data_IF_402536964108
#
_entry.id   IF_402536964108
#
_cell.length_a   1.000
_cell.length_b   1.000
_cell.length_c   1.000
_cell.angle_alpha   90.00
_cell.angle_beta   90.00
_cell.angle_gamma   90.00
#
_symmetry.space_group_name_H-M   'P 1'
#
loop_
_entity.id
_entity.type
_entity.pdbx_description
1 polymer ?
#
# COMPACT_ATOMS: atom_id res chain seq x y z
N UNK A 1 15.92 2.77 -2.18
CA UNK A 1 14.59 2.96 -1.28
C UNK A 1 14.95 3.70 -0.04
N UNK A 2 16.11 3.30 0.65
CA UNK A 2 15.79 4.67 1.62
C UNK A 2 15.77 6.17 1.15
N UNK A 3 16.83 6.85 0.55
CA UNK A 3 16.62 7.54 -0.30
C UNK A 3 15.23 8.40 -0.59
N UNK A 4 14.72 7.32 -1.25
CA UNK A 4 12.84 7.52 -1.97
C UNK A 4 12.03 8.03 -0.95
N UNK A 5 12.18 7.24 0.27
CA UNK A 5 11.36 7.54 1.75
C UNK A 5 12.10 8.52 2.17
N UNK A 6 13.24 9.16 2.62
CA UNK A 6 13.52 10.29 2.63
C UNK A 6 12.88 11.54 2.29
N UNK A 7 13.33 11.47 1.09
CA UNK A 7 12.39 12.50 0.00
C UNK A 7 10.84 12.35 0.09
N UNK A 8 10.37 11.51 0.10
CA UNK A 8 8.64 11.38 0.28
C UNK A 8 8.47 11.91 2.01
N UNK A 9 9.39 11.82 3.00
CA UNK A 9 8.97 12.36 4.23
C UNK A 9 9.44 13.66 3.76
N UNK A 10 10.56 13.94 3.43
CA UNK A 10 10.43 15.78 3.21
C UNK A 10 9.42 16.71 2.41
N UNK A 11 9.17 15.53 1.35
CA UNK A 11 7.53 16.19 0.32
C UNK A 11 6.81 16.41 1.43
N UNK A 12 6.59 15.46 2.44
CA UNK A 12 5.64 15.63 3.29
C UNK A 12 5.56 16.51 4.55
N UNK A 13 6.76 17.28 4.33
CA UNK A 13 7.20 17.55 5.55
C UNK A 13 7.09 17.50 6.83
N UNK A 14 7.93 16.12 6.77
CA UNK A 14 8.24 15.44 8.19
C UNK A 14 9.38 15.96 8.91
N UNK A 15 9.72 16.18 9.62
CA UNK A 15 11.05 16.85 10.46
C UNK A 15 11.41 15.42 11.45
N UNK A 16 12.89 16.16 10.48
CA UNK A 16 13.80 14.55 11.39
C UNK A 16 14.70 14.62 12.09
N UNK A 17 14.77 16.33 12.78
CA UNK A 17 15.45 16.29 13.91
C UNK A 17 15.66 15.15 15.11
N UNK A 18 14.57 14.23 15.49
CA UNK A 18 14.96 13.41 16.54
C UNK A 18 16.36 12.33 15.51
N UNK A 19 16.73 12.02 14.55
CA UNK A 19 17.48 11.22 13.91
C UNK A 19 18.58 11.69 13.69
N UNK A 20 20.02 11.07 14.23
CA UNK A 20 21.21 11.61 14.26
C UNK A 20 21.86 12.25 13.22
N UNK A 21 21.84 11.75 12.21
CA UNK A 21 22.31 12.06 11.08
C UNK A 21 21.25 13.47 10.46
N UNK A 22 20.30 13.85 11.20
CA UNK A 22 19.64 15.32 10.26
C UNK A 22 20.82 16.24 10.51
N UNK A 23 21.68 16.58 11.52
CA UNK A 23 21.89 17.35 12.17
C UNK A 23 23.59 17.23 11.33
N UNK A 24 24.09 16.36 10.77
CA UNK A 24 25.16 16.25 9.80
C UNK A 24 25.31 16.00 8.56
N UNK A 25 23.30 15.52 7.78
CA UNK A 25 23.65 15.04 7.20
C UNK A 25 23.83 13.07 6.63
N UNK A 26 23.02 12.68 5.98
CA UNK A 26 23.22 11.27 6.06
C UNK A 26 24.45 11.20 4.37
N UNK A 27 25.08 10.08 5.06
CA UNK A 27 26.22 9.62 4.02
C UNK A 27 25.28 8.55 2.78
N UNK A 28 24.36 8.13 2.39
CA UNK A 28 23.48 7.15 2.08
C UNK A 28 21.88 6.75 2.57
N UNK A 29 21.36 6.49 2.19
CA UNK A 29 19.99 6.51 1.87
C UNK A 29 20.12 4.82 3.38
N UNK A 30 21.03 4.56 3.12
CA UNK A 30 21.25 2.73 3.94
C UNK A 30 21.18 3.62 5.46
N UNK A 31 22.29 4.34 5.82
CA UNK A 31 22.05 5.23 6.94
C UNK A 31 20.86 5.57 7.70
N UNK A 32 20.37 6.05 6.47
CA UNK A 32 18.73 7.16 6.54
C UNK A 32 17.72 5.94 7.34
N UNK A 33 17.93 5.09 6.75
CA UNK A 33 17.06 3.66 7.08
C UNK A 33 16.92 2.81 8.45
N UNK A 34 18.44 2.81 8.57
CA UNK A 34 18.92 2.37 9.75
C UNK A 34 18.60 3.26 10.79
N UNK A 35 18.85 4.63 11.30
CA UNK A 35 18.39 5.61 11.96
C UNK A 35 17.07 5.11 12.32
N UNK A 36 16.25 5.26 11.21
CA UNK A 36 14.37 5.52 11.36
C UNK A 36 14.28 3.93 11.99
N UNK A 37 15.09 2.57 11.41
CA UNK A 37 14.17 1.53 11.97
C UNK A 37 14.75 1.55 13.30
N UNK A 38 15.76 1.65 14.04
CA UNK A 38 15.99 2.30 15.29
C UNK A 38 15.36 3.19 16.10
N UNK A 39 14.60 4.09 15.23
CA UNK A 39 13.72 5.16 16.17
C UNK A 39 12.57 4.58 16.45
N UNK A 40 12.63 4.04 15.09
CA UNK A 40 10.90 3.44 15.03
C UNK A 40 10.94 2.24 15.83
N UNK A 41 11.97 1.35 16.55
CA UNK A 41 11.48 0.42 17.46
C UNK A 41 11.64 1.06 18.97
N UNK A 42 12.41 1.78 19.38
CA UNK A 42 12.22 2.46 20.32
C UNK A 42 11.22 3.49 20.66
N UNK A 43 10.51 3.79 19.38
CA UNK A 43 9.33 4.47 19.43
C UNK A 43 7.58 3.57 20.02
N UNK A 44 8.15 2.39 18.66
CA UNK A 44 7.06 1.15 19.18
C UNK A 44 7.50 0.52 20.95
N UNK A 45 7.87 0.39 21.01
CA UNK A 45 8.58 -0.15 22.21
C UNK A 45 8.15 0.90 24.04
N UNK A 46 7.87 2.41 23.44
CA UNK A 46 7.53 3.43 24.60
C UNK A 46 5.60 3.25 24.11
N UNK A 47 5.25 2.75 22.90
CA UNK A 47 3.93 4.11 22.65
C UNK A 47 2.90 2.62 21.61
N UNK A 48 3.80 1.35 21.06
CA UNK A 48 2.78 0.12 20.91
C UNK A 48 1.92 -0.31 22.23
N UNK A 49 1.28 0.33 22.37
CA UNK A 49 0.73 -0.48 24.25
C UNK A 49 -1.04 -1.04 24.12
N UNK A 50 -1.05 -1.95 24.50
CA UNK A 50 -2.76 -2.13 24.63
C UNK A 50 -3.55 -1.25 24.36
N UNK A 51 -4.68 -1.26 24.06
CA UNK A 51 -5.98 -0.65 23.86
C UNK A 51 -7.00 -1.10 23.07
N UNK A 52 -8.36 -0.32 24.04
CA UNK A 52 -9.89 -0.66 22.78
C UNK A 52 -9.71 -0.38 21.73
N UNK A 53 -9.34 1.00 21.25
CA UNK A 53 -9.23 1.53 20.37
C UNK A 53 -8.26 0.94 19.13
N UNK A 54 -7.42 0.20 19.50
CA UNK A 54 -6.60 -0.53 18.66
C UNK A 54 -7.21 -1.33 18.31
N UNK A 55 -8.06 -2.28 19.34
CA UNK A 55 -8.54 -3.41 18.77
C UNK A 55 -9.70 -3.25 17.78
N UNK A 56 -10.54 -2.16 18.08
CA UNK A 56 -11.64 -1.57 17.00
C UNK A 56 -11.16 -1.63 15.85
N UNK A 57 -9.99 -0.53 15.95
CA UNK A 57 -9.39 -0.49 14.37
C UNK A 57 -9.39 -1.49 13.74
N UNK A 58 -8.62 -2.46 14.47
CA UNK A 58 -8.20 -3.91 14.14
C UNK A 58 -9.03 -4.63 13.47
N UNK A 59 -10.18 -4.54 14.18
CA UNK A 59 -11.23 -5.82 14.10
C UNK A 59 -11.68 -4.72 12.55
N UNK A 60 -12.04 -4.11 12.47
CA UNK A 60 -12.31 -3.86 11.36
C UNK A 60 -11.81 -3.66 9.83
N UNK A 61 -10.20 -3.46 10.48
CA UNK A 61 -9.64 -3.52 8.99
C UNK A 61 -9.17 -5.42 8.73
N UNK A 62 -9.33 -5.89 9.63
CA UNK A 62 -8.82 -7.51 9.45
C UNK A 62 -10.59 -7.72 8.63
N UNK A 63 -11.42 -7.11 8.82
CA UNK A 63 -13.56 -7.54 8.33
C UNK A 63 -13.11 -6.73 7.26
N UNK A 64 -12.10 -5.18 6.54
CA UNK A 64 -11.67 -5.63 5.22
C UNK A 64 -10.88 -6.03 4.63
N UNK A 65 -9.96 -6.70 4.91
CA UNK A 65 -9.10 -7.68 4.44
C UNK A 65 -9.31 -9.13 3.93
N UNK A 66 -10.88 -9.83 4.79
CA UNK A 66 -11.19 -10.47 4.63
C UNK A 66 -12.58 -10.14 3.51
N UNK A 67 -12.85 -9.39 3.28
CA UNK A 67 -14.11 -8.92 2.30
C UNK A 67 -14.09 -9.77 1.42
N UNK A 68 -13.17 -10.26 0.75
CA UNK A 68 -12.74 -11.18 -0.63
C UNK A 68 -13.36 -12.69 -0.29
N UNK A 69 -13.18 -12.91 1.25
CA UNK A 69 -13.03 -14.61 1.77
C UNK A 69 -14.55 -14.89 2.26
N UNK A 70 -15.04 -15.99 1.90
CA UNK A 70 -16.39 -16.87 2.15
C UNK A 70 -16.53 -16.56 3.42
N UNK A 71 -17.99 -16.40 4.28
CA UNK A 71 -18.08 -16.76 5.45
C UNK A 71 -17.59 -17.66 6.29
N UNK A 72 -17.76 -18.78 5.57
CA UNK A 72 -16.97 -20.35 6.27
C UNK A 72 -15.50 -20.38 6.57
N UNK A 73 -14.84 -19.45 5.58
CA UNK A 73 -13.56 -19.32 5.85
C UNK A 73 -13.00 -18.21 7.23
N UNK A 74 -13.73 -17.12 6.97
CA UNK A 74 -13.33 -15.72 7.73
C UNK A 74 -12.73 -16.14 8.96
N UNK A 75 -12.94 -16.98 9.75
CA UNK A 75 -12.46 -17.63 11.08
C UNK A 75 -10.79 -17.66 10.70
N UNK A 76 -10.54 -18.59 9.83
CA UNK A 76 -9.51 -19.35 9.49
C UNK A 76 -8.63 -17.90 8.96
N UNK A 77 -9.02 -17.23 8.24
CA UNK A 77 -8.69 -16.06 7.66
C UNK A 77 -7.93 -14.64 8.61
N UNK A 78 -9.15 -14.97 10.31
CA UNK A 78 -8.71 -14.26 11.44
C UNK A 78 -7.42 -14.57 11.74
N UNK A 79 -6.94 -16.06 11.96
CA UNK A 79 -5.90 -16.59 12.50
C UNK A 79 -4.59 -16.39 11.58
N UNK A 80 -5.06 -16.23 10.17
CA UNK A 80 -3.45 -15.48 9.25
C UNK A 80 -3.66 -14.29 9.29
N UNK A 81 -4.43 -13.69 9.38
CA UNK A 81 -4.40 -12.16 9.55
C UNK A 81 -3.61 -11.85 11.09
N UNK A 82 -3.63 -12.43 12.03
CA UNK A 82 -3.38 -13.04 13.56
C UNK A 82 -1.86 -12.82 13.31
N UNK A 83 -1.52 -14.42 12.56
CA UNK A 83 -0.20 -14.84 12.28
C UNK A 83 0.90 -13.96 11.30
N UNK A 84 0.08 -12.51 10.40
CA UNK A 84 1.18 -12.14 10.00
C UNK A 84 1.33 -10.86 10.49
N UNK A 85 0.42 -10.99 11.92
CA UNK A 85 0.51 -9.56 12.72
C UNK A 85 2.17 -9.59 13.76
N UNK A 86 3.15 -8.58 13.67
CA UNK A 86 4.28 -9.20 14.63
C UNK A 86 3.56 -8.84 16.03
N UNK A 87 4.64 -9.38 16.82
CA UNK A 87 4.53 -10.23 18.47
C UNK A 87 3.85 -8.59 19.46
N UNK A 88 4.27 -7.49 18.98
CA UNK A 88 4.18 -6.30 19.82
C UNK A 88 2.95 -5.71 19.21
N UNK A 89 2.94 -5.79 17.44
CA UNK A 89 1.34 -5.08 17.17
C UNK A 89 0.48 -5.80 17.37
N UNK A 90 0.37 -7.49 17.72
CA UNK A 90 -0.67 -8.21 17.88
C UNK A 90 -1.59 -7.79 19.86
N UNK A 91 -0.39 -7.51 20.70
CA UNK A 91 -0.92 -7.65 21.54
C UNK A 91 -1.40 -5.66 21.95
N UNK A 92 -0.46 -4.72 21.29
CA UNK A 92 -1.06 -3.78 21.63
C UNK A 92 -2.93 -3.53 20.40
N UNK A 93 -3.38 -4.60 19.58
CA UNK A 93 -4.55 -4.91 19.08
C UNK A 93 -5.44 -6.00 20.19
N UNK A 94 -4.67 -5.87 21.10
CA UNK A 94 -5.82 -7.25 22.07
C UNK A 94 -5.97 -8.54 21.17
N UNK A 95 -5.48 -9.06 20.56
CA UNK A 95 -5.21 -10.26 19.29
C UNK A 95 -4.90 -11.16 20.50
N UNK A 96 -5.78 -12.57 20.20
CA UNK A 96 -4.83 -13.66 20.72
C UNK A 96 -3.41 -14.40 19.79
N UNK A 97 -3.35 -15.24 21.07
CA UNK A 97 -1.86 -15.74 19.67
C UNK A 97 -2.27 -16.55 18.79
N UNK A 98 -1.67 -16.78 17.67
CA UNK A 98 -1.51 -17.51 16.75
C UNK A 98 -1.12 -19.24 16.98
N UNK A 99 -2.26 -20.32 16.02
CA UNK A 99 -1.56 -21.47 16.48
C UNK A 99 0.26 -21.32 16.13
N UNK A 100 1.09 -21.83 17.11
CA UNK A 100 2.30 -22.06 16.46
C UNK A 100 2.74 -23.19 15.41
N UNK A 101 2.21 -23.42 15.01
CA UNK A 101 2.23 -23.95 13.85
C UNK A 101 2.43 -22.91 12.58
N UNK A 102 0.99 -22.20 12.18
CA UNK A 102 0.54 -21.13 11.77
C UNK A 102 1.79 -20.08 11.45
N UNK A 103 1.97 -19.56 13.34
CA UNK A 103 2.88 -19.04 13.15
C UNK A 103 4.24 -19.36 12.06
N UNK A 104 4.92 -20.30 12.57
CA UNK A 104 6.24 -20.89 12.07
C UNK A 104 6.35 -21.26 10.28
N UNK A 105 4.48 -21.53 9.59
CA UNK A 105 4.61 -21.91 8.37
C UNK A 105 4.78 -20.43 7.65
N UNK A 106 4.09 -19.09 8.43
CA UNK A 106 3.89 -18.06 8.16
C UNK A 106 5.63 -17.31 7.86
N UNK A 107 6.18 -17.42 9.09
CA UNK A 107 7.31 -16.86 9.29
C UNK A 107 8.35 -17.67 7.92
N UNK A 108 8.22 -19.19 7.99
CA UNK A 108 9.17 -20.03 7.27
C UNK A 108 8.79 -19.62 5.60
N UNK A 109 7.79 -19.32 4.89
CA UNK A 109 7.07 -18.98 4.00
C UNK A 109 7.66 -17.79 3.72
N UNK A 110 7.79 -16.26 4.35
CA UNK A 110 7.89 -14.87 4.32
C UNK A 110 9.58 -15.23 4.29
N UNK A 111 10.19 -16.14 4.59
CA UNK A 111 12.17 -16.04 5.17
C UNK A 111 12.45 -17.34 3.42
N UNK A 112 12.38 -18.52 3.52
CA UNK A 112 11.79 -18.88 2.08
C UNK A 112 11.61 -18.05 0.86
N UNK A 113 10.62 -17.47 0.50
CA UNK A 113 10.14 -16.16 -0.37
C UNK A 113 11.81 -14.89 -0.93
N UNK A 114 11.82 -14.41 0.53
CA UNK A 114 13.08 -13.61 0.76
C UNK A 114 14.57 -14.44 -0.22
N UNK A 115 14.90 -15.57 0.38
CA UNK A 115 16.00 -16.33 -0.01
C UNK A 115 15.76 -16.82 -1.40
N UNK A 116 14.64 -16.67 -1.74
CA UNK A 116 14.27 -17.38 -3.32
C UNK A 116 14.36 -16.14 -4.05
N UNK A 117 13.54 -15.13 -3.69
CA UNK A 117 14.15 -13.59 -4.34
C UNK A 117 15.52 -13.31 -4.21
N UNK A 118 15.92 -13.41 -3.43
CA UNK A 118 17.61 -12.42 -3.28
C UNK A 118 18.46 -13.55 -4.09
N UNK A 119 18.28 -14.76 -4.46
CA UNK A 119 19.44 -15.63 -4.83
C UNK A 119 19.52 -16.21 -6.25
N UNK A 120 17.55 -17.30 -6.20
CA UNK A 120 17.00 -17.57 -7.21
C UNK A 120 16.46 -16.78 -8.32
N UNK A 121 16.26 -15.85 -8.16
CA UNK A 121 15.18 -14.58 -9.10
C UNK A 121 16.08 -13.94 -9.59
N UNK A 122 16.44 -13.65 -11.57
CA UNK A 122 16.78 -12.90 -11.94
C UNK A 122 15.95 -11.42 -11.96
N UNK A 123 17.22 -10.41 -12.36
CA UNK A 123 16.57 -8.82 -12.26
C UNK A 123 15.47 -8.65 -12.93
N UNK A 124 14.09 -8.63 -12.27
CA UNK A 124 12.71 -8.71 -12.98
C UNK A 124 13.20 -8.01 -14.56
N UNK A 125 12.66 -8.54 -15.86
CA UNK A 125 12.86 -7.37 -17.07
C UNK A 125 11.96 -6.12 -17.12
N UNK A 126 11.85 -5.07 -17.92
CA UNK A 126 11.16 -4.22 -17.94
C UNK A 126 9.59 -4.83 -17.93
N UNK A 127 9.76 -5.42 -19.94
CA UNK A 127 8.24 -6.50 -19.94
C UNK A 127 7.80 -6.74 -18.85
N UNK A 128 7.98 -7.51 -17.88
CA UNK A 128 7.41 -8.25 -17.25
C UNK A 128 6.96 -7.20 -15.70
N UNK A 129 7.27 -6.32 -15.75
CA UNK A 129 6.65 -4.94 -14.85
C UNK A 129 5.42 -5.18 -14.67
N UNK A 130 5.01 -5.42 -13.61
CA UNK A 130 3.60 -5.06 -12.87
C UNK A 130 2.95 -3.66 -13.27
N UNK A 131 1.80 -3.79 -14.37
CA UNK A 131 1.57 -2.60 -14.49
C UNK A 131 0.05 -2.66 -13.46
N UNK A 132 -0.45 -1.81 -12.51
CA UNK A 132 -1.34 -1.11 -12.04
C UNK A 132 -2.07 0.01 -12.61
N UNK A 133 -1.57 0.66 -13.62
CA UNK A 133 -2.36 1.38 -14.22
C UNK A 133 -1.86 1.36 -15.34
N UNK A 134 -2.48 2.30 -16.49
CA UNK A 134 -2.20 2.00 -18.03
C UNK A 134 -1.44 3.44 -17.57
N UNK A 135 0.00 3.16 -18.91
CA UNK A 135 1.23 4.11 -18.78
C UNK A 135 0.20 5.26 -19.35
N UNK A 136 -0.47 5.07 -20.74
CA UNK A 136 -1.16 6.61 -21.47
C UNK A 136 -2.74 6.57 -20.75
N UNK A 137 -2.60 8.11 -21.11
CA UNK A 137 -3.40 8.82 -21.05
C UNK A 137 -4.78 8.11 -21.79
N UNK A 138 -5.97 8.08 -21.49
CA UNK A 138 -7.02 7.44 -22.87
C UNK A 138 -7.76 8.61 -23.15
N UNK A 139 -8.58 8.57 -24.47
CA UNK A 139 -9.40 9.81 -25.07
C UNK A 139 -10.05 10.82 -24.11
N UNK A 140 -10.13 10.36 -22.74
CA UNK A 140 -11.08 11.05 -22.31
C UNK A 140 -10.52 12.02 -20.79
N UNK A 141 -8.96 12.25 -21.35
CA UNK A 141 -7.80 12.32 -20.27
C UNK A 141 -7.90 11.92 -19.50
N UNK A 142 -8.10 10.77 -18.42
CA UNK A 142 -8.03 10.10 -17.85
C UNK A 142 -7.30 8.96 -17.83
N UNK A 143 -6.76 7.90 -16.91
CA UNK A 143 -6.01 6.67 -16.67
C UNK A 143 -6.64 5.74 -16.48
N UNK A 144 -6.62 4.45 -17.17
CA UNK A 144 -7.50 3.46 -16.33
C UNK A 144 -6.76 2.39 -15.46
N UNK A 145 -7.24 1.99 -14.75
CA UNK A 145 -6.70 1.25 -13.52
C UNK A 145 -6.70 -0.40 -14.24
N UNK A 146 -5.79 -1.07 -14.24
CA UNK A 146 -5.65 -2.72 -15.11
C UNK A 146 -6.01 -3.74 -13.75
N UNK A 147 -5.82 -3.26 -12.97
CA UNK A 147 -6.04 -4.18 -11.76
C UNK A 147 -7.16 -3.74 -10.57
N UNK A 148 -7.61 -4.28 -10.81
CA UNK A 148 -9.07 -4.06 -9.63
C UNK A 148 -9.15 -5.39 -7.98
N UNK A 149 -9.09 -4.99 -6.70
CA UNK A 149 -8.86 -5.52 -5.88
C UNK A 149 -10.50 -6.09 -5.49
N UNK A 150 -11.38 -4.95 -4.94
CA UNK A 150 -13.06 -5.82 -4.21
C UNK A 150 -13.74 -4.83 -4.86
N UNK A 151 -13.28 -3.80 -5.67
CA UNK A 151 -14.69 -3.33 -6.32
C UNK A 151 -13.63 -2.82 -7.86
N UNK A 152 -14.26 -2.70 -9.00
CA UNK A 152 -13.87 -2.66 -10.11
C UNK A 152 -13.83 -0.87 -10.36
N UNK A 153 -12.98 -0.39 -9.75
CA UNK A 153 -13.09 1.21 -9.71
C UNK A 153 -11.73 1.79 -10.73
N UNK A 154 -12.09 3.02 -11.45
CA UNK A 154 -11.49 3.27 -12.67
C UNK A 154 -11.12 2.03 -13.72
N UNK A 155 -11.35 1.26 -13.62
CA UNK A 155 -11.52 -0.34 -14.63
C UNK A 155 -12.01 0.22 -16.00
N UNK A 156 -11.51 -0.18 -16.90
CA UNK A 156 -12.20 0.35 -18.13
C UNK A 156 -13.37 -0.73 -18.65
N UNK A 157 -14.55 -1.14 -18.85
CA UNK A 157 -15.55 -2.32 -19.49
C UNK A 157 -15.49 -2.53 -20.72
N UNK A 158 -14.14 -3.11 -20.66
CA UNK A 158 -13.97 -4.15 -22.09
C UNK A 158 -14.64 -5.39 -21.95
N UNK A 159 -14.86 -5.98 -22.70
CA UNK A 159 -14.98 -7.50 -23.15
C UNK A 159 -14.67 -8.19 -22.07
N UNK A 160 -13.29 -8.18 -22.33
CA UNK A 160 -12.15 -8.96 -21.97
C UNK A 160 -12.08 -8.70 -20.52
N UNK A 161 -12.05 -7.51 -20.02
CA UNK A 161 -12.31 -7.03 -18.19
C UNK A 161 -13.54 -7.54 -17.91
N UNK A 162 -14.55 -7.54 -18.50
CA UNK A 162 -15.81 -7.80 -17.93
C UNK A 162 -15.76 -9.21 -17.97
N UNK A 163 -15.18 -10.37 -18.42
CA UNK A 163 -15.52 -11.92 -18.40
C UNK A 163 -14.24 -12.60 -18.14
N UNK A 164 -13.27 -11.36 -17.95
CA UNK A 164 -11.90 -12.57 -17.39
C UNK A 164 -12.23 -13.42 -16.08
N UNK A 165 -11.43 -14.38 -15.94
CA UNK A 165 -11.72 -15.41 -14.55
C UNK A 165 -12.07 -14.63 -13.32
N UNK A 166 -11.14 -13.48 -12.85
CA UNK A 166 -11.54 -12.68 -11.53
C UNK A 166 -12.86 -11.97 -11.89
N UNK A 167 -13.42 -11.52 -12.98
CA UNK A 167 -14.90 -11.00 -12.91
C UNK A 167 -15.82 -12.60 -12.90
N UNK A 168 -15.38 -13.13 -13.05
CA UNK A 168 -16.44 -14.39 -12.82
C UNK A 168 -16.62 -14.73 -11.76
N UNK A 169 -15.63 -14.87 -10.88
CA UNK A 169 -15.78 -14.73 -9.53
C UNK A 169 -16.21 -14.10 -8.59
N UNK A 170 -15.65 -13.08 -9.25
CA UNK A 170 -16.70 -11.54 -8.20
C UNK A 170 -18.14 -11.63 -8.48
N UNK A 171 -18.55 -12.24 -9.96
CA UNK A 171 -20.24 -12.37 -10.28
C UNK A 171 -20.72 -13.58 -9.62
N UNK A 172 -19.89 -14.46 -9.16
CA UNK A 172 -20.65 -15.91 -8.64
C UNK A 172 -20.58 -15.60 -6.89
N UNK A 173 -19.55 -14.59 -6.24
CA UNK A 173 -19.42 -14.15 -5.07
C UNK A 173 -20.99 -12.76 -4.92
N UNK A 174 -21.53 -12.33 -5.55
CA UNK A 174 -22.21 -11.37 -5.60
C UNK A 174 -21.56 -9.74 -6.18
N UNK A 175 -20.20 -9.85 -6.32
CA UNK A 175 -19.98 -8.55 -6.41
C UNK A 175 -19.96 -7.78 -7.96
N UNK A 176 -19.81 -6.30 -7.91
CA UNK A 176 -19.88 -5.31 -9.35
C UNK A 176 -18.49 -6.02 -9.88
N UNK A 177 -18.99 -6.23 -11.03
CA UNK A 177 -17.77 -6.52 -12.53
C UNK A 177 -17.57 -5.41 -12.85
N UNK A 178 -16.86 -4.80 -13.82
CA UNK A 178 -16.32 -3.79 -14.65
C UNK A 178 -17.92 -3.55 -16.02
N UNK A 179 -18.15 -2.35 -15.26
CA UNK A 179 -19.34 -1.74 -16.35
C UNK A 179 -20.80 -1.77 -15.52
N UNK A 180 -20.84 -2.43 -14.33
CA UNK A 180 -21.76 -3.12 -13.46
C UNK A 180 -21.93 -1.51 -12.72
N UNK A 181 -23.35 -1.08 -12.53
CA UNK A 181 -23.94 -0.05 -11.49
C UNK A 181 -23.90 1.81 -12.30
N UNK A 182 -23.22 1.67 -13.72
CA UNK A 182 -22.79 2.55 -14.29
C UNK A 182 -21.80 3.20 -14.27
N UNK A 183 -22.08 4.57 -13.98
CA UNK A 183 -21.31 5.62 -13.62
C UNK A 183 -20.57 5.60 -12.02
N UNK A 184 -21.24 4.58 -11.13
CA UNK A 184 -20.40 5.36 -10.05
C UNK A 184 -19.13 4.49 -9.60
N UNK A 185 -18.70 3.17 -10.65
CA UNK A 185 -17.44 3.44 -10.73
C UNK A 185 -16.43 3.73 -10.93
N UNK A 186 -16.89 4.95 -11.99
CA UNK A 186 -16.24 5.53 -12.82
C UNK A 186 -15.15 4.61 -13.75
N UNK A 187 -16.06 4.41 -14.88
CA UNK A 187 -15.57 3.39 -16.06
C UNK A 187 -14.40 3.94 -16.77
N UNK A 188 -14.70 5.48 -17.13
CA UNK A 188 -14.02 6.56 -17.87
C UNK A 188 -12.56 6.71 -17.30
N UNK A 189 -11.90 5.73 -16.05
CA UNK A 189 -10.72 6.03 -14.95
C UNK A 189 -11.13 7.11 -14.86
N UNK A 190 -9.69 7.58 -13.77
CA UNK A 190 -9.10 8.64 -12.73
C UNK A 190 -8.36 9.20 -13.80
N UNK A 191 -8.58 10.68 -13.17
CA UNK A 191 -7.71 11.59 -13.01
C UNK A 191 -7.26 12.56 -11.81
N UNK A 192 -5.98 12.40 -11.46
CA UNK A 192 -5.69 12.75 -9.74
C UNK A 192 -6.80 14.35 -9.45
N UNK A 193 -6.27 15.09 -10.51
CA UNK A 193 -7.25 16.46 -9.74
C UNK A 193 -9.17 16.45 -9.47
N UNK A 194 -9.74 15.25 -9.92
CA UNK A 194 -10.37 15.06 -9.53
C UNK A 194 -11.04 13.58 -8.95
N UNK A 195 -10.28 13.07 -7.94
CA UNK A 195 -10.12 12.06 -7.41
C UNK A 195 -10.99 12.53 -6.12
N UNK A 196 -11.79 11.53 -5.32
CA UNK A 196 -12.06 12.26 -4.11
C UNK A 196 -13.83 12.39 -3.89
N UNK A 197 -14.08 12.82 -2.60
CA UNK A 197 -15.96 13.32 -2.01
C UNK A 197 -15.82 14.57 -3.81
N UNK A 198 -17.16 14.09 -4.07
CA UNK A 198 -17.65 15.00 -5.33
C UNK A 198 -17.78 16.28 -4.60
N UNK A 199 -17.69 16.87 -3.47
CA UNK A 199 -18.07 18.33 -2.99
C UNK A 199 -16.21 18.79 -3.41
N UNK A 200 -15.08 18.12 -3.74
CA UNK A 200 -13.79 18.47 -3.31
C UNK A 200 -13.34 18.07 -4.69
N UNK A 201 -13.73 17.90 -5.79
CA UNK A 201 -13.44 17.34 -6.98
C UNK A 201 -12.96 18.77 -7.25
N UNK A 202 -12.24 19.20 -8.29
CA UNK A 202 -11.34 20.00 -8.57
C UNK A 202 -11.39 21.74 -8.01
N UNK A 203 -11.20 21.28 -6.99
CA UNK A 203 -10.81 22.45 -5.84
C UNK A 203 -9.46 21.95 -5.60
N UNK A 204 -8.57 22.94 -5.06
CA UNK A 204 -7.11 23.27 -4.88
C UNK A 204 -6.11 23.33 -5.97
N UNK A 205 -6.15 23.08 -7.12
CA UNK A 205 -5.73 22.78 -8.52
C UNK A 205 -4.72 23.88 -7.67
N UNK A 206 -4.37 24.91 -8.03
CA UNK A 206 -3.94 26.04 -7.77
C UNK A 206 -2.12 25.38 -6.90
N UNK A 207 -2.72 25.19 -5.48
CA UNK A 207 -1.87 24.32 -4.53
C UNK A 207 -1.26 23.38 -5.27
N UNK A 208 -1.81 22.04 -5.90
CA UNK A 208 -1.92 21.01 -5.93
C UNK A 208 -0.59 20.99 -6.98
N UNK A 209 -0.89 22.18 -8.14
CA UNK A 209 0.39 22.47 -9.30
C UNK A 209 1.61 23.06 -8.20
N UNK A 210 1.96 23.93 -6.87
CA UNK A 210 2.92 24.23 -6.66
C UNK A 210 3.27 23.11 -5.91
N UNK A 211 2.76 22.29 -4.65
CA UNK A 211 2.86 21.43 -4.57
C UNK A 211 3.72 19.84 -5.45
N UNK A 212 3.05 19.83 -6.75
CA UNK A 212 3.98 19.37 -7.61
C UNK A 212 5.28 19.60 -8.12
N UNK A 213 5.42 20.64 -8.32
CA UNK A 213 7.27 21.88 -8.77
C UNK A 213 7.55 21.41 -7.87
N UNK A 214 7.54 21.61 -6.07
CA UNK A 214 8.44 21.31 -5.16
C UNK A 214 8.63 19.88 -4.94
N UNK A 215 7.64 19.21 -5.25
CA UNK A 215 7.99 17.74 -4.44
C UNK A 215 9.42 17.21 -6.37
N UNK A 216 8.23 17.76 -7.46
CA UNK A 216 9.61 17.29 -8.51
C UNK A 216 11.02 17.76 -8.10
N UNK A 217 11.21 18.88 -7.49
CA UNK A 217 12.22 19.45 -6.98
C UNK A 217 13.18 18.55 -6.21
N UNK A 218 12.41 18.20 -5.25
CA UNK A 218 12.61 17.31 -4.12
C UNK A 218 13.28 15.97 -4.35
N UNK A 219 12.48 15.49 -5.79
CA UNK A 219 12.49 14.21 -6.19
C UNK A 219 13.93 14.19 -6.91
N UNK A 220 14.69 15.26 -7.68
CA UNK A 220 15.58 15.31 -8.40
C UNK A 220 16.75 14.92 -7.77
N UNK A 221 17.69 13.89 -8.66
CA UNK A 221 18.75 13.00 -8.18
C UNK A 221 20.11 14.14 -7.39
N UNK A 222 20.53 15.22 -7.50
CA UNK A 222 21.19 16.20 -7.22
C UNK A 222 21.49 16.31 -6.16
N UNK A 223 20.58 16.22 -5.30
CA UNK A 223 20.11 17.01 -3.72
C UNK A 223 20.65 16.18 -2.60
N UNK A 224 20.87 15.30 -2.31
CA UNK A 224 20.91 14.77 -0.70
C UNK A 224 21.61 13.79 -0.52
N UNK A 225 23.18 13.21 -1.70
CA UNK A 225 24.59 12.59 -1.12
C UNK A 225 25.29 13.58 -0.86
N UNK A 226 25.60 14.06 0.07
CA UNK A 226 26.67 14.73 0.96
C UNK A 226 27.87 14.37 0.15
N UNK A 227 28.99 14.98 -0.85
CA UNK A 227 29.95 14.82 -0.95
C UNK A 227 30.79 14.45 -0.07
#
# INVERSE_FOLDING_TARGET
MGLFWMKVGEGMKIDYDVLTGAKSGWKDGLQFTRELEKWSDEYEERNMVPAESNKETADHTTALLLYAVPDAFKDAGRKVVSALMDSRLRKAMLYPDPPAMLQWLVDTGLATRKLVLRHLTLPRPFAWRKRIVADDVNAHGRIFKLIWDTEPWYVEPTFANRWCLQSWVDWMAGRPIPGDEGEKYFPRGFKSSHMGPAFLVGKGLAQAEKDEDQIREIMRCDATVST
#
